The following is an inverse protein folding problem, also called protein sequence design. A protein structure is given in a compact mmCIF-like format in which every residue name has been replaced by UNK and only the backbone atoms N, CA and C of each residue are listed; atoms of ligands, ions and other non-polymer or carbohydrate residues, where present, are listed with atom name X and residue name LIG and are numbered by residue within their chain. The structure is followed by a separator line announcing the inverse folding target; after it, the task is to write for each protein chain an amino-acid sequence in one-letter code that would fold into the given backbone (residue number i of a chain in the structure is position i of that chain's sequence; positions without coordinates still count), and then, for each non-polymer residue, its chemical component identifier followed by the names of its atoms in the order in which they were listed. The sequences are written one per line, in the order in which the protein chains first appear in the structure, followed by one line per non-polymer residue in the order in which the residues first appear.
data_IF_128225756244
#
_entry.id   IF_128225756244
#
_cell.length_a   1.000
_cell.length_b   1.000
_cell.length_c   1.000
_cell.angle_alpha   90.00
_cell.angle_beta   90.00
_cell.angle_gamma   90.00
#
_symmetry.space_group_name_H-M   'P 1'
#
loop_
_entity.id
_entity.type
_entity.pdbx_description
1 polymer ?
#
# COMPACT_ATOMS: atom_id res chain seq x y z
N UNK A 1 0.23 -0.10 10.36
CA UNK A 1 1.27 1.20 9.62
C UNK A 1 0.01 1.81 8.94
N UNK A 2 -1.08 1.20 8.24
CA UNK A 2 -1.97 1.70 7.27
C UNK A 2 -3.47 1.62 8.24
N UNK A 3 -4.10 2.94 7.94
CA UNK A 3 -5.26 3.28 9.26
C UNK A 3 -6.58 3.07 8.07
N UNK A 4 -6.45 2.38 7.15
CA UNK A 4 -7.94 2.77 6.42
C UNK A 4 -8.62 3.66 6.45
N UNK A 5 -8.14 4.99 6.56
CA UNK A 5 -9.29 6.05 6.52
C UNK A 5 -9.92 6.31 4.68
N UNK A 6 -11.08 6.65 5.37
CA UNK A 6 -10.90 7.08 3.46
C UNK A 6 -10.51 8.11 2.47
N UNK A 7 -9.75 9.02 3.36
CA UNK A 7 -9.04 9.92 2.33
C UNK A 7 -7.45 8.91 1.84
N UNK A 8 -7.07 7.98 2.90
CA UNK A 8 -5.90 6.82 2.22
C UNK A 8 -6.46 5.74 1.21
N UNK A 9 -7.48 5.33 1.65
CA UNK A 9 -8.58 4.49 0.52
C UNK A 9 -8.38 4.93 -0.79
N UNK A 10 -8.82 6.12 -0.92
CA UNK A 10 -9.06 7.00 -2.22
C UNK A 10 -7.90 7.14 -2.64
N UNK A 11 -6.63 7.31 -1.74
CA UNK A 11 -5.05 7.84 -2.66
C UNK A 11 -5.07 6.49 -3.44
N UNK A 12 -5.52 4.87 -2.63
CA UNK A 12 -5.29 3.76 -3.03
C UNK A 12 -5.80 3.14 -4.05
N UNK A 13 -6.93 3.36 -4.66
CA UNK A 13 -8.21 2.83 -5.41
C UNK A 13 -6.97 3.11 -6.76
N UNK A 14 -6.55 4.11 -7.39
CA UNK A 14 -6.28 3.98 -8.60
C UNK A 14 -4.89 3.55 -8.53
N UNK A 15 -4.15 3.50 -7.70
CA UNK A 15 -2.93 2.48 -7.97
C UNK A 15 -3.06 1.03 -8.34
N UNK A 16 -4.26 0.74 -7.78
CA UNK A 16 -4.83 -1.42 -8.00
C UNK A 16 -5.39 -0.81 -9.18
N UNK A 17 -5.88 0.02 -9.71
CA UNK A 17 -6.35 0.08 -10.85
C UNK A 17 -5.23 -0.15 -11.97
N UNK A 18 -4.30 1.03 -12.07
CA UNK A 18 -3.05 1.87 -12.38
C UNK A 18 -2.36 0.18 -12.45
N UNK A 19 -1.96 -0.36 -11.48
CA UNK A 19 -1.39 -1.73 -11.20
C UNK A 19 -1.83 -3.09 -12.49
N UNK A 20 -3.33 -2.93 -12.35
CA UNK A 20 -3.94 -3.90 -13.44
C UNK A 20 -4.06 -3.57 -14.88
N UNK A 21 -3.99 -2.40 -14.82
CA UNK A 21 -3.52 -1.46 -16.38
C UNK A 21 -2.54 -2.17 -17.15
N UNK A 22 -0.82 -1.74 -16.39
CA UNK A 22 0.23 -2.25 -16.79
C UNK A 22 0.00 -3.01 -17.16
N UNK A 23 -0.60 -4.88 -16.43
CA UNK A 23 -0.29 -5.79 -16.57
C UNK A 23 -1.35 -6.25 -17.98
N UNK A 24 -2.50 -5.69 -17.82
CA UNK A 24 -3.25 -5.66 -19.58
C UNK A 24 -2.46 -5.16 -20.29
N UNK A 25 -1.98 -3.92 -20.34
CA UNK A 25 -1.16 -3.06 -21.56
C UNK A 25 -0.59 -4.13 -22.02
N UNK A 26 0.35 -5.02 -21.03
CA UNK A 26 1.41 -5.75 -21.32
C UNK A 26 1.37 -7.25 -22.52
N UNK A 27 -0.18 -7.65 -22.14
CA UNK A 27 -1.08 -8.79 -22.50
C UNK A 27 -1.62 -8.06 -23.95
N UNK A 28 -1.99 -6.90 -24.23
CA UNK A 28 -3.05 -6.14 -25.42
C UNK A 28 -1.42 -6.18 -26.33
N UNK A 29 -0.58 -5.64 -25.72
CA UNK A 29 1.13 -5.23 -26.41
C UNK A 29 1.16 -6.70 -27.15
N UNK A 30 1.67 -7.57 -26.75
CA UNK A 30 2.21 -8.95 -27.05
C UNK A 30 1.43 -10.04 -27.63
N UNK A 31 -0.29 -9.71 -27.34
CA UNK A 31 -1.11 -10.66 -27.63
C UNK A 31 -2.10 -9.96 -28.52
N UNK A 32 -2.51 -9.11 -28.76
CA UNK A 32 -3.51 -8.33 -29.12
C UNK A 32 -4.66 -8.67 -28.29
N UNK A 33 -4.37 -9.51 -27.25
CA UNK A 33 -5.83 -9.57 -26.53
C UNK A 33 -6.33 -8.65 -25.57
N UNK A 34 -7.36 -8.43 -24.76
CA UNK A 34 -7.56 -7.39 -23.66
C UNK A 34 -7.71 -5.84 -23.79
N UNK A 35 -7.73 -5.88 -25.05
CA UNK A 35 -8.09 -4.23 -25.72
C UNK A 35 -8.73 -3.48 -24.97
N UNK A 36 -10.31 -4.34 -24.90
CA UNK A 36 -11.31 -3.30 -24.32
C UNK A 36 -11.42 -3.20 -22.79
N UNK A 37 -10.69 -4.15 -22.23
CA UNK A 37 -10.17 -4.55 -20.73
C UNK A 37 -9.10 -3.42 -20.30
N UNK A 38 -8.47 -3.28 -20.98
CA UNK A 38 -6.90 -2.18 -20.74
C UNK A 38 -7.81 -0.86 -21.09
N UNK A 39 -8.88 -0.53 -22.21
CA UNK A 39 -9.31 0.84 -22.16
C UNK A 39 -10.18 1.57 -21.05
N UNK A 40 -10.65 -0.08 -20.64
CA UNK A 40 -11.48 0.16 -19.27
C UNK A 40 -10.79 0.54 -18.04
N UNK A 41 -9.77 -0.33 -18.21
CA UNK A 41 -8.89 0.01 -16.90
C UNK A 41 -8.19 1.86 -16.52
N UNK A 42 -7.70 1.72 -18.28
CA UNK A 42 -7.44 3.31 -17.77
C UNK A 42 -8.37 4.77 -17.88
N UNK A 43 -9.47 4.24 -18.10
CA UNK A 43 -10.64 5.12 -17.71
C UNK A 43 -11.01 5.25 -15.91
N UNK A 44 -11.26 3.78 -15.94
CA UNK A 44 -11.23 3.23 -13.93
C UNK A 44 -10.09 4.29 -12.93
N UNK A 45 -8.65 3.81 -13.35
CA UNK A 45 -8.41 4.55 -13.21
C UNK A 45 -7.77 6.05 -13.21
N UNK A 46 -8.01 6.74 -13.90
CA UNK A 46 -8.19 7.66 -13.83
C UNK A 46 -9.48 8.33 -13.42
N UNK A 47 -10.53 8.21 -13.75
CA UNK A 47 -12.02 7.86 -13.00
C UNK A 47 -11.76 8.08 -11.24
N UNK A 48 -10.95 7.04 -11.22
CA UNK A 48 -10.60 6.65 -9.23
C UNK A 48 -9.90 8.06 -8.51
N UNK A 49 -9.08 8.49 -9.78
CA UNK A 49 -8.03 10.05 -9.26
C UNK A 49 -9.34 10.62 -8.96
N UNK A 50 -10.09 11.04 -9.79
CA UNK A 50 -10.85 12.23 -9.73
C UNK A 50 -12.27 11.94 -8.78
N UNK A 51 -12.51 10.87 -8.32
CA UNK A 51 -13.33 10.10 -7.49
C UNK A 51 -12.47 10.55 -6.23
N UNK A 52 -11.45 10.28 -6.00
CA UNK A 52 -10.22 10.51 -4.68
C UNK A 52 -10.58 11.97 -4.60
N UNK A 53 -10.50 13.05 -5.27
CA UNK A 53 -10.35 14.58 -5.28
C UNK A 53 -11.68 14.70 -4.55
N UNK A 54 -13.01 14.39 -5.02
CA UNK A 54 -14.20 14.40 -4.34
C UNK A 54 -14.21 14.03 -3.23
N UNK A 55 -13.94 13.13 -2.96
CA UNK A 55 -14.25 12.51 -1.45
C UNK A 55 -13.18 13.28 -0.41
N UNK A 56 -12.39 13.62 -0.43
CA UNK A 56 -11.46 14.39 0.10
C UNK A 56 -11.78 15.85 0.42
N UNK A 57 -12.61 16.58 -0.51
CA UNK A 57 -12.53 18.24 -0.52
C UNK A 57 -14.26 18.22 -0.32
N UNK A 58 -14.90 17.54 -0.90
CA UNK A 58 -16.52 17.53 -0.60
C UNK A 58 -16.89 17.78 0.77
N UNK A 59 -16.10 17.30 1.80
CA UNK A 59 -16.84 17.03 3.14
C UNK A 59 -18.01 16.05 3.36
N UNK A 60 -18.12 15.09 2.38
CA UNK A 60 -19.05 13.98 2.52
C UNK A 60 -18.80 12.28 3.68
N UNK A 61 -17.46 12.43 3.10
CA UNK A 61 -16.59 11.44 4.32
C UNK A 61 -16.26 12.30 5.52
N UNK A 62 -16.38 11.91 6.61
CA UNK A 62 -15.42 12.34 8.04
C UNK A 62 -14.10 11.57 7.90
N UNK A 63 -12.90 12.30 7.67
CA UNK A 63 -11.95 11.72 8.11
C UNK A 63 -10.60 12.86 8.61
N UNK A 64 -9.88 12.20 9.07
CA UNK A 64 -8.78 12.87 9.50
C UNK A 64 -7.77 13.22 9.00
N UNK A 65 -7.72 13.10 7.72
CA UNK A 65 -7.16 13.65 6.98
C UNK A 65 -7.43 14.44 5.83
N UNK A 66 -8.68 14.81 6.04
CA UNK A 66 -9.67 16.09 5.06
C UNK A 66 -9.11 16.89 5.70
N UNK A 67 -8.75 18.06 4.60
CA UNK A 67 -8.75 19.20 4.71
C UNK A 67 -9.87 20.29 3.54
N UNK A 68 -9.80 21.75 4.62
CA UNK A 68 -10.90 22.66 3.86
C UNK A 68 -12.33 22.01 2.83
N UNK A 69 -13.07 21.22 3.90
CA UNK A 69 -14.47 20.91 3.46
C UNK A 69 -15.18 22.02 3.00
N UNK A 70 -15.92 22.21 1.63
CA UNK A 70 -16.61 23.28 1.59
C UNK A 70 -17.60 22.43 0.37
N UNK A 71 -19.25 22.19 0.58
CA UNK A 71 -19.93 21.25 -0.11
C UNK A 71 -19.92 22.54 -1.20
N UNK A 72 -19.74 23.58 -1.48
CA UNK A 72 -19.67 24.28 -3.23
C UNK A 72 -19.35 24.20 -3.94
N UNK A 73 -17.57 23.20 -3.35
CA UNK A 73 -16.22 23.32 -4.20
C UNK A 73 -17.11 21.73 -4.26
N UNK A 74 -17.73 20.52 -3.45
CA UNK A 74 -17.71 19.37 -3.86
C UNK A 74 -18.88 19.59 -4.86
N UNK A 75 -19.57 20.14 -5.13
CA UNK A 75 -20.96 19.96 -6.25
C UNK A 75 -19.88 20.28 -7.71
N UNK A 76 -18.87 21.14 -7.52
CA UNK A 76 -18.37 21.70 -8.77
C UNK A 76 -17.73 20.69 -9.06
N UNK A 77 -16.88 19.63 -8.60
CA UNK A 77 -16.19 18.56 -8.68
C UNK A 77 -17.24 17.35 -8.78
N UNK A 78 -18.30 17.08 -8.29
CA UNK A 78 -19.54 15.90 -8.96
C UNK A 78 -19.84 16.35 -10.02
N UNK A 79 -20.58 17.54 -10.50
CA UNK A 79 -20.62 17.99 -11.82
C UNK A 79 -19.12 17.67 -12.90
N UNK A 80 -18.30 17.78 -12.58
CA UNK A 80 -17.23 17.22 -13.44
C UNK A 80 -16.60 15.73 -14.00
N UNK A 81 -16.55 15.57 -12.47
CA UNK A 81 -16.80 14.15 -12.24
C UNK A 81 -17.59 13.49 -13.36
N UNK A 82 -19.28 14.05 -12.98
CA UNK A 82 -20.35 13.25 -14.37
C UNK A 82 -19.87 13.55 -15.66
N UNK A 83 -19.55 14.30 -16.09
CA UNK A 83 -19.39 14.73 -17.32
C UNK A 83 -17.56 14.11 -18.07
N UNK A 84 -17.08 14.24 -16.97
CA UNK A 84 -15.76 13.42 -17.56
C UNK A 84 -15.58 11.65 -17.85
N UNK A 85 -16.19 11.16 -16.38
CA UNK A 85 -16.32 9.75 -16.23
C UNK A 85 -17.74 9.38 -17.04
N UNK A 86 -18.82 10.06 -16.92
CA UNK A 86 -19.63 9.59 -17.79
C UNK A 86 -19.42 9.76 -19.21
N UNK A 87 -18.63 10.87 -20.04
CA UNK A 87 -18.33 10.81 -21.23
C UNK A 87 -17.77 9.91 -22.02
N UNK A 88 -16.48 9.46 -20.34
CA UNK A 88 -15.38 8.43 -21.20
C UNK A 88 -16.25 7.10 -21.16
N UNK A 89 -17.16 6.82 -20.15
CA UNK A 89 -17.98 5.46 -20.23
C UNK A 89 -18.85 5.33 -21.30
N UNK A 90 -19.72 6.15 -21.61
CA UNK A 90 -20.33 6.39 -22.97
C UNK A 90 -19.66 6.26 -24.12
N UNK A 91 -18.73 6.98 -24.64
CA UNK A 91 -17.46 6.45 -25.48
C UNK A 91 -17.16 5.97 -25.98
N UNK A 92 -17.16 4.65 -24.39
CA UNK A 92 -16.35 3.70 -24.86
C UNK A 92 -17.49 2.34 -24.86
N UNK A 93 -18.87 2.61 -24.27
CA UNK A 93 -19.94 1.89 -24.53
C UNK A 93 -20.49 2.06 -26.05
N UNK A 94 -20.48 3.44 -26.74
CA UNK A 94 -20.80 3.04 -28.49
C UNK A 94 -19.36 3.33 -29.37
N UNK A 95 -18.32 2.89 -28.97
CA UNK A 95 -17.06 2.31 -29.37
C UNK A 95 -16.74 0.64 -28.77
N UNK A 96 -17.28 0.21 -28.13
CA UNK A 96 -17.12 -1.03 -27.60
C UNK A 96 -16.99 -2.12 -28.92
N UNK A 97 -18.35 -2.05 -29.42
CA UNK A 97 -18.47 -3.18 -31.17
C UNK A 97 -16.92 -2.69 -31.90
N UNK A 98 -16.52 -1.56 -32.18
CA UNK A 98 -14.96 -1.31 -32.76
C UNK A 98 -14.04 -2.27 -31.85
N UNK A 99 -13.93 -1.85 -30.56
CA UNK A 99 -13.09 -2.33 -29.86
C UNK A 99 -12.67 -3.63 -29.95
N UNK A 100 -12.23 -4.67 -31.36
CA UNK A 100 -11.45 -5.83 -31.37
C UNK A 100 -11.95 -6.85 -30.50
N UNK A 101 -13.00 -7.47 -31.36
CA UNK A 101 -12.97 -8.81 -31.29
C UNK A 101 -11.67 -9.73 -30.86
N UNK A 102 -11.56 -10.33 -29.79
CA UNK A 102 -10.52 -11.27 -29.64
C UNK A 102 -10.65 -12.16 -30.85
N UNK A 103 -9.46 -12.13 -31.40
CA UNK A 103 -9.28 -13.33 -32.45
C UNK A 103 -9.85 -14.41 -31.78
N UNK A 104 -10.31 -14.85 -32.34
CA UNK A 104 -10.78 -16.79 -31.77
C UNK A 104 -9.89 -17.50 -32.10
N UNK A 105 -8.86 -17.31 -32.81
CA UNK A 105 -7.40 -17.76 -33.42
C UNK A 105 -6.32 -17.44 -32.34
N UNK A 106 -6.73 -16.63 -31.48
CA UNK A 106 -5.49 -16.04 -30.20
C UNK A 106 -5.46 -16.81 -28.86
N UNK A 107 -6.90 -18.10 -28.91
CA UNK A 107 -6.80 -18.49 -27.92
C UNK A 107 -6.07 -18.65 -26.93
N UNK A 108 -5.72 -18.99 -25.87
CA UNK A 108 -4.95 -19.21 -24.62
C UNK A 108 -4.91 -20.19 -23.60
N UNK A 109 -4.35 -21.57 -23.68
CA UNK A 109 -4.89 -22.65 -22.34
C UNK A 109 -4.58 -21.94 -21.25
N UNK A 110 -5.46 -22.62 -20.17
CA UNK A 110 -5.33 -22.26 -18.51
C UNK A 110 -3.83 -22.39 -17.88
N UNK A 111 -3.37 -22.88 -18.40
CA UNK A 111 -1.83 -22.97 -17.95
C UNK A 111 -0.85 -22.03 -18.61
N UNK A 112 -1.45 -20.95 -19.52
CA UNK A 112 -0.59 -19.66 -19.82
C UNK A 112 -0.51 -18.81 -18.97
N UNK A 113 0.56 -17.85 -19.52
CA UNK A 113 0.92 -16.32 -18.95
C UNK A 113 -0.60 -15.53 -18.99
N UNK A 114 -0.93 -15.94 -20.44
CA UNK A 114 -2.42 -14.65 -20.45
C UNK A 114 -3.39 -15.04 -19.29
N UNK A 115 -3.32 -16.44 -18.90
CA UNK A 115 -4.30 -16.76 -17.66
C UNK A 115 -3.76 -15.92 -16.45
N UNK A 116 -2.68 -16.51 -16.44
CA UNK A 116 -1.83 -15.65 -14.71
C UNK A 116 -2.20 -14.46 -14.75
N UNK A 117 -2.02 -13.54 -16.15
CA UNK A 117 -2.33 -11.73 -15.90
C UNK A 117 -3.78 -11.77 -15.86
N UNK A 118 -5.01 -12.81 -16.43
CA UNK A 118 -6.38 -12.42 -15.86
C UNK A 118 -6.46 -12.83 -14.84
N UNK A 119 -6.29 -13.53 -14.26
CA UNK A 119 -6.09 -13.67 -12.45
C UNK A 119 -5.52 -12.60 -11.67
N UNK A 120 -4.37 -12.26 -12.13
CA UNK A 120 -3.54 -10.92 -11.22
C UNK A 120 -5.20 -9.67 -11.58
N UNK A 121 -5.33 -9.17 -13.01
CA UNK A 121 -6.04 -8.68 -13.29
C UNK A 121 -7.49 -8.20 -12.39
N UNK A 122 -7.93 -10.09 -12.50
CA UNK A 122 -9.32 -9.88 -11.48
C UNK A 122 -9.33 -9.58 -10.19
N UNK A 123 -8.13 -10.17 -9.60
CA UNK A 123 -7.81 -9.95 -8.07
C UNK A 123 -7.47 -8.36 -7.91
N UNK A 124 -6.86 -7.60 -8.65
CA UNK A 124 -6.43 -6.26 -8.78
C UNK A 124 -7.86 -5.59 -8.62
N UNK A 125 -8.29 -5.78 -9.48
CA UNK A 125 -10.20 -5.19 -9.55
C UNK A 125 -11.23 -5.38 -8.93
N UNK A 126 -10.87 -6.87 -8.27
CA UNK A 126 -12.05 -7.08 -7.29
C UNK A 126 -11.16 -6.22 -5.92
N UNK A 127 -10.03 -6.37 -5.71
CA UNK A 127 -9.54 -5.41 -4.70
C UNK A 127 -9.77 -3.89 -4.64
N UNK A 128 -9.42 -2.80 -6.02
CA UNK A 128 -10.04 -2.07 -5.74
C UNK A 128 -11.45 -1.90 -5.22
N UNK A 129 -12.30 -2.62 -5.89
CA UNK A 129 -13.98 -2.80 -5.81
C UNK A 129 -14.33 -2.60 -4.00
N UNK A 130 -13.79 -3.82 -4.05
CA UNK A 130 -13.41 -4.14 -2.36
C UNK A 130 -13.29 -2.80 -1.31
N UNK A 131 -12.11 -1.93 -1.90
CA UNK A 131 -11.95 -1.12 -0.93
C UNK A 131 -13.11 -0.07 -1.52
N UNK A 132 -13.24 0.54 -2.67
CA UNK A 132 -14.12 1.11 -3.53
C UNK A 132 -16.10 1.34 -2.67
N UNK A 133 -16.25 -0.07 -2.27
CA UNK A 133 -17.51 -0.51 -1.92
C UNK A 133 -17.49 -0.44 -0.44
N UNK A 134 -16.46 -0.51 0.40
CA UNK A 134 -16.25 -0.50 1.78
C UNK A 134 -16.01 1.17 1.99
N UNK A 135 -15.21 2.19 1.16
CA UNK A 135 -15.70 3.83 1.39
C UNK A 135 -16.72 4.21 1.36
N UNK A 136 -17.14 3.76 0.17
CA UNK A 136 -18.79 4.30 -0.65
C UNK A 136 -20.08 3.86 0.62
N UNK A 137 -19.94 3.12 1.14
CA UNK A 137 -20.92 1.99 2.21
C UNK A 137 -21.51 3.10 3.05
N UNK A 138 -20.55 3.59 3.96
CA UNK A 138 -21.26 4.91 4.78
C UNK A 138 -22.31 5.92 4.14
N UNK A 139 -21.45 6.34 2.68
CA UNK A 139 -22.79 7.45 1.77
C UNK A 139 -23.52 6.49 1.45
N UNK A 140 -24.13 5.33 1.55
CA UNK A 140 -24.92 4.53 0.28
C UNK A 140 -26.22 4.52 2.32
N UNK A 141 -25.53 4.16 3.04
CA UNK A 141 -26.69 3.92 4.35
C UNK A 141 -26.83 5.21 4.60
N UNK A 142 -26.35 6.41 4.64
CA UNK A 142 -26.94 7.56 5.53
C UNK A 142 -27.71 8.22 4.27
N UNK A 143 -27.76 7.62 2.76
CA UNK A 143 -28.37 8.37 1.40
C UNK A 143 -29.49 7.74 1.53
N UNK A 144 -29.52 6.09 2.66
CA UNK A 144 -31.07 5.41 1.91
C UNK A 144 -31.83 5.49 3.86
N UNK A 145 -31.15 6.35 4.59
CA UNK A 145 -31.89 6.66 5.81
C UNK A 145 -31.61 5.26 6.61
N UNK A 146 -30.64 4.52 7.02
CA UNK A 146 -30.04 3.23 7.35
C UNK A 146 -28.99 3.83 9.06
N UNK A 147 -29.29 5.20 8.82
CA UNK A 147 -28.31 5.37 10.37
C UNK A 147 -27.02 5.67 9.47
N UNK A 148 -25.74 6.27 10.91
CA UNK A 148 -24.57 6.38 10.47
C UNK A 148 -23.38 5.34 10.31
N UNK A 149 -23.16 4.53 9.70
CA UNK A 149 -22.36 3.34 9.76
C UNK A 149 -20.96 3.55 9.74
N UNK A 150 -19.66 3.26 10.07
CA UNK A 150 -18.43 3.46 9.57
C UNK A 150 -18.06 1.78 9.05
N UNK A 151 -16.77 1.76 7.99
CA UNK A 151 -16.32 0.58 7.82
C UNK A 151 -14.82 0.73 8.30
N UNK A 152 -14.27 -0.10 9.21
CA UNK A 152 -13.18 0.41 9.71
C UNK A 152 -12.30 -1.10 9.14
N UNK A 153 -11.03 -1.04 9.62
CA UNK A 153 -9.80 -2.00 9.73
C UNK A 153 -9.96 -3.44 9.64
N UNK A 154 -10.98 -4.19 10.06
CA UNK A 154 -11.69 -5.34 10.17
C UNK A 154 -11.84 -5.90 8.80
N UNK A 155 -12.95 -5.22 8.08
CA UNK A 155 -13.29 -5.24 6.58
C UNK A 155 -12.22 -5.24 5.81
N UNK A 156 -11.51 -4.00 5.66
CA UNK A 156 -10.66 -4.00 4.46
C UNK A 156 -9.27 -4.88 5.14
N UNK A 157 -8.55 -5.04 6.30
CA UNK A 157 -8.15 -6.05 6.29
C UNK A 157 -7.85 -6.94 5.97
N UNK A 158 -8.50 -7.97 6.47
CA UNK A 158 -9.43 -9.27 6.45
C UNK A 158 -9.41 -9.32 4.80
N UNK A 159 -10.15 -8.69 3.82
CA UNK A 159 -10.69 -8.60 2.42
C UNK A 159 -10.07 -8.70 1.87
N UNK A 160 -8.80 -7.76 1.89
CA UNK A 160 -7.37 -7.22 1.35
C UNK A 160 -6.47 -8.37 1.61
N UNK A 161 -6.41 -9.01 2.89
CA UNK A 161 -5.28 -10.27 2.70
C UNK A 161 -5.92 -11.75 2.07
N UNK A 162 -7.24 -11.69 2.13
CA UNK A 162 -7.57 -12.38 1.38
C UNK A 162 -7.79 -12.66 -0.50
N UNK A 163 -7.10 -11.17 -0.67
CA UNK A 163 -7.55 -11.24 -2.11
C UNK A 163 -6.02 -11.16 -2.74
N UNK A 164 -5.21 -10.34 -1.90
CA UNK A 164 -3.77 -10.29 -2.13
C UNK A 164 -3.07 -11.57 -2.12
N UNK A 165 -3.27 -12.55 -0.98
CA UNK A 165 -2.42 -13.63 -0.90
C UNK A 165 -2.82 -14.92 -2.07
N UNK A 166 -3.49 -14.66 -2.49
CA UNK A 166 -3.48 -15.75 -3.94
C UNK A 166 -2.33 -14.60 -5.23
N UNK A 167 -2.60 -13.62 -5.31
CA UNK A 167 -2.11 -12.67 -5.64
C UNK A 167 -0.78 -12.66 -5.56
N UNK A 168 -0.05 -12.56 -4.20
CA UNK A 168 1.67 -12.70 -4.22
C UNK A 168 1.58 -14.08 -4.52
N UNK A 169 1.35 -15.53 -4.25
CA UNK A 169 1.13 -16.44 -4.92
C UNK A 169 1.65 -16.86 -5.73
N UNK A 170 1.21 -16.58 -7.04
CA UNK A 170 0.97 -16.55 -8.45
C UNK A 170 1.92 -15.36 -8.91
N UNK A 171 2.47 -14.98 -8.23
CA UNK A 171 3.06 -13.74 -9.05
C UNK A 171 4.44 -13.73 -9.35
N UNK A 172 5.45 -15.02 -8.79
CA UNK A 172 6.31 -15.55 -9.56
C UNK A 172 6.60 -16.23 -10.64
N UNK A 173 4.97 -17.15 -11.11
CA UNK A 173 5.44 -18.02 -12.00
C UNK A 173 4.81 -16.72 -13.14
N UNK A 174 4.38 -15.68 -13.31
CA UNK A 174 3.72 -14.62 -14.18
C UNK A 174 5.02 -14.95 -15.59
N UNK A 175 6.48 -14.27 -15.01
CA UNK A 175 7.88 -14.01 -15.84
C UNK A 175 8.23 -15.03 -16.50
N UNK A 176 7.97 -16.47 -15.51
CA UNK A 176 8.76 -18.05 -15.65
C UNK A 176 7.29 -18.85 -16.61
N UNK A 177 6.24 -18.30 -16.63
CA UNK A 177 5.49 -19.16 -17.48
C UNK A 177 5.52 -18.71 -18.94
N UNK A 178 5.07 -19.30 -19.97
CA UNK A 178 5.30 -18.90 -21.41
C UNK A 178 3.62 -18.32 -21.70
N UNK A 179 3.83 -17.33 -23.08
CA UNK A 179 2.67 -16.95 -23.62
C UNK A 179 1.70 -18.21 -24.33
N UNK A 180 0.57 -18.14 -24.63
CA UNK A 180 -0.14 -19.10 -25.30
C UNK A 180 -0.36 -20.73 -24.90
N UNK A 181 0.26 -21.23 -24.19
CA UNK A 181 0.54 -22.59 -23.24
C UNK A 181 1.98 -22.47 -22.82
N UNK A 182 1.61 -23.25 -21.40
CA UNK A 182 2.68 -23.83 -20.91
C UNK A 182 2.12 -25.30 -20.31
N UNK A 183 3.25 -25.73 -19.47
CA UNK A 183 2.82 -27.03 -18.90
C UNK A 183 3.12 -26.69 -17.41
N UNK A 184 2.26 -26.10 -16.55
CA UNK A 184 1.80 -26.74 -15.43
C UNK A 184 2.81 -27.28 -14.22
N UNK A 185 2.65 -28.39 -14.70
CA UNK A 185 4.05 -29.19 -14.00
C UNK A 185 5.60 -28.54 -14.05
N UNK A 186 5.75 -27.95 -15.17
CA UNK A 186 7.11 -27.41 -15.62
C UNK A 186 7.23 -26.07 -14.34
N UNK A 187 6.87 -24.98 -14.19
CA UNK A 187 6.52 -23.88 -13.82
C UNK A 187 6.57 -24.14 -12.06
N UNK A 188 5.72 -25.66 -11.55
CA UNK A 188 5.86 -26.16 -10.16
C UNK A 188 6.89 -26.65 -9.73
N UNK A 189 7.46 -27.56 -10.83
CA UNK A 189 8.70 -27.81 -10.51
C UNK A 189 9.94 -27.02 -10.26
N UNK A 190 9.88 -25.99 -11.26
CA UNK A 190 10.90 -25.12 -11.09
C UNK A 190 11.11 -24.21 -10.09
N UNK A 191 9.72 -23.95 -9.51
CA UNK A 191 9.41 -22.55 -8.28
C UNK A 191 9.31 -23.64 -7.12
N UNK A 192 9.12 -25.02 -7.13
CA UNK A 192 9.10 -25.82 -5.44
C UNK A 192 10.41 -26.03 -4.98
N UNK A 193 11.55 -25.76 -5.02
CA UNK A 193 12.67 -25.55 -4.47
C UNK A 193 12.95 -23.86 -3.62
N UNK A 194 12.20 -23.09 -4.34
CA UNK A 194 12.16 -21.59 -3.40
C UNK A 194 11.16 -21.59 -2.71
N UNK A 195 9.91 -22.56 -3.00
CA UNK A 195 8.79 -22.15 -2.01
C UNK A 195 9.43 -23.09 -0.78
N UNK A 196 10.23 -24.59 -0.92
CA UNK A 196 10.32 -24.99 0.30
C UNK A 196 11.11 -24.07 0.98
N UNK A 197 12.33 -23.65 0.22
CA UNK A 197 13.05 -22.80 1.31
C UNK A 197 12.60 -21.25 2.09
N UNK A 198 11.21 -20.51 1.00
CA UNK A 198 10.73 -19.39 1.79
C UNK A 198 9.58 -19.54 3.05
N UNK A 199 9.31 -21.11 2.87
CA UNK A 199 8.33 -21.89 4.28
C UNK A 199 10.04 -21.76 5.18
N UNK A 200 10.91 -22.63 4.78
CA UNK A 200 11.50 -22.57 5.96
C UNK A 200 12.57 -21.32 6.54
N UNK A 201 12.44 -20.60 5.63
CA UNK A 201 13.02 -19.01 6.05
C UNK A 201 11.63 -18.61 7.07
N UNK A 202 10.03 -18.72 6.69
CA UNK A 202 8.90 -18.57 7.13
C UNK A 202 9.16 -19.36 8.51
N UNK A 203 8.99 -20.39 8.44
CA UNK A 203 9.19 -21.33 9.95
C UNK A 203 10.77 -20.77 11.11
N UNK A 204 11.41 -20.13 10.63
CA UNK A 204 12.76 -19.23 11.27
C UNK A 204 12.00 -18.67 12.32
N UNK A 205 11.58 -17.79 11.01
CA UNK A 205 10.79 -16.31 11.57
C UNK A 205 9.66 -16.60 12.40
N UNK A 206 8.78 -17.59 12.36
CA UNK A 206 8.05 -18.08 13.71
C UNK A 206 8.76 -18.32 15.18
N UNK A 207 9.77 -19.07 14.68
CA UNK A 207 10.42 -19.33 16.37
C UNK A 207 11.05 -17.70 16.71
N UNK A 208 11.38 -16.87 15.82
CA UNK A 208 12.47 -15.68 16.13
C UNK A 208 11.02 -14.61 16.84
N UNK A 209 9.90 -14.72 16.43
CA UNK A 209 9.22 -13.55 16.56
C UNK A 209 7.74 -13.98 17.18
N UNK A 210 7.95 -14.58 18.66
CA UNK A 210 6.94 -15.36 19.30
C UNK A 210 5.34 -14.21 19.52
N UNK A 211 6.22 -12.96 19.70
CA UNK A 211 4.93 -11.98 19.97
C UNK A 211 3.94 -11.90 18.93
N UNK A 212 4.26 -12.35 17.76
CA UNK A 212 3.75 -12.19 16.61
C UNK A 212 4.12 -12.78 15.31
N UNK A 213 4.19 -14.35 15.60
CA UNK A 213 4.69 -15.15 14.70
C UNK A 213 4.27 -15.51 13.59
N UNK A 214 2.62 -15.61 13.32
CA UNK A 214 2.26 -15.49 12.20
C UNK A 214 2.22 -14.58 11.58
N UNK A 215 2.41 -13.26 11.93
CA UNK A 215 2.77 -12.07 10.70
C UNK A 215 3.78 -12.32 10.19
N UNK A 216 5.01 -12.69 11.20
CA UNK A 216 7.02 -12.83 11.15
C UNK A 216 6.49 -13.84 9.83
N UNK A 217 5.87 -14.79 10.05
CA UNK A 217 6.22 -16.32 9.20
C UNK A 217 5.47 -15.76 7.87
N UNK A 218 4.52 -15.53 7.76
CA UNK A 218 3.67 -15.16 6.77
C UNK A 218 4.51 -13.90 5.83
N UNK A 219 5.04 -13.10 6.35
CA UNK A 219 6.26 -12.00 5.86
C UNK A 219 6.97 -12.03 5.42
N UNK A 220 7.88 -12.89 5.69
CA UNK A 220 8.97 -13.77 5.76
C UNK A 220 9.08 -14.79 4.55
N UNK A 221 7.96 -15.63 4.59
CA UNK A 221 7.70 -16.36 3.48
C UNK A 221 7.41 -15.85 2.54
N UNK A 222 6.19 -14.84 2.50
CA UNK A 222 5.67 -14.30 1.28
C UNK A 222 6.75 -13.12 0.47
N UNK A 223 8.10 -12.63 1.23
CA UNK A 223 8.85 -11.66 0.81
C UNK A 223 10.36 -12.63 0.54
N UNK A 224 10.57 -13.73 0.87
CA UNK A 224 11.45 -14.39 0.57
C UNK A 224 10.77 -15.13 -0.91
N UNK A 225 9.46 -15.73 -0.91
CA UNK A 225 8.95 -16.54 -2.43
C UNK A 225 9.20 -15.18 -3.29
N UNK A 226 8.32 -14.10 -3.25
CA UNK A 226 8.59 -13.20 -4.41
C UNK A 226 10.25 -12.88 -4.51
N UNK A 227 10.82 -12.66 -3.95
CA UNK A 227 12.15 -12.21 -4.36
C UNK A 227 12.91 -13.48 -4.65
N UNK A 228 13.22 -14.62 -4.35
CA UNK A 228 13.57 -15.88 -4.99
C UNK A 228 13.10 -16.17 -6.60
N UNK A 229 11.73 -15.97 -6.60
CA UNK A 229 10.90 -16.38 -7.49
C UNK A 229 11.40 -15.12 -9.08
N UNK A 230 11.36 -13.96 -8.26
CA UNK A 230 12.39 -12.71 -9.36
C UNK A 230 13.31 -13.24 -9.48
N UNK A 231 14.64 -13.72 -8.52
CA UNK A 231 15.82 -13.99 -8.63
C UNK A 231 15.60 -15.24 -9.95
N UNK A 232 15.02 -16.18 -9.47
CA UNK A 232 15.25 -17.38 -10.38
C UNK A 232 14.74 -17.14 -12.09
N UNK A 233 14.20 -16.21 -11.74
CA UNK A 233 13.68 -15.45 -13.53
C UNK A 233 15.03 -14.82 -13.64
N UNK A 234 15.90 -14.43 -13.49
CA UNK A 234 17.30 -13.61 -13.40
C UNK A 234 18.20 -14.90 -13.71
N UNK A 235 17.99 -15.93 -12.96
CA UNK A 235 19.12 -17.09 -13.39
C UNK A 235 18.86 -17.42 -15.03
N UNK A 236 17.68 -18.01 -14.66
CA UNK A 236 17.18 -18.68 -16.25
C UNK A 236 17.47 -17.89 -17.22
N UNK A 237 17.36 -16.37 -17.10
CA UNK A 237 17.63 -15.73 -18.33
C UNK A 237 19.34 -15.73 -18.69
N UNK A 238 20.08 -15.42 -17.95
CA UNK A 238 21.76 -15.86 -17.83
C UNK A 238 21.97 -16.63 -18.14
N UNK A 239 21.27 -17.89 -17.76
CA UNK A 239 22.12 -19.20 -18.15
C UNK A 239 21.80 -19.15 -19.90
N UNK A 240 20.80 -18.35 -20.21
CA UNK A 240 20.40 -18.41 -21.40
C UNK A 240 20.98 -17.36 -22.61
N UNK A 241 21.94 -16.77 -21.94
CA UNK A 241 22.35 -16.25 -22.26
C UNK A 241 21.77 -14.65 -22.83
N UNK A 242 20.42 -14.56 -22.39
CA UNK A 242 19.48 -13.54 -22.17
C UNK A 242 19.97 -11.94 -21.81
N UNK A 243 19.89 -10.89 -23.16
CA UNK A 243 19.55 -9.61 -22.33
C UNK A 243 18.29 -9.36 -21.53
N UNK A 244 18.61 -8.08 -21.20
CA UNK A 244 17.27 -7.30 -20.20
C UNK A 244 17.38 -6.12 -20.70
N UNK A 245 16.14 -6.02 -21.24
CA UNK A 245 15.37 -4.92 -21.43
C UNK A 245 14.74 -4.13 -20.78
N UNK A 246 14.31 -2.64 -21.28
CA UNK A 246 13.45 -1.71 -20.13
C UNK A 246 12.36 -2.13 -18.91
N UNK A 247 11.87 -2.95 -20.22
CA UNK A 247 10.59 -3.59 -19.98
C UNK A 247 11.25 -5.03 -18.61
N UNK A 248 12.21 -5.67 -19.01
CA UNK A 248 12.18 -6.64 -17.86
C UNK A 248 12.82 -6.16 -16.27
N UNK A 249 13.86 -4.74 -16.61
CA UNK A 249 14.20 -4.26 -15.59
C UNK A 249 13.43 -3.67 -14.60
N UNK A 250 12.37 -2.94 -15.09
CA UNK A 250 11.08 -2.02 -14.72
C UNK A 250 10.19 -3.56 -13.71
N UNK A 251 10.14 -4.38 -14.45
CA UNK A 251 9.39 -5.68 -13.61
C UNK A 251 10.46 -6.21 -12.56
N UNK A 252 11.38 -6.12 -13.53
CA UNK A 252 12.10 -6.93 -11.70
C UNK A 252 12.41 -5.56 -10.81
N UNK A 253 12.54 -4.46 -10.91
CA UNK A 253 12.87 -3.80 -9.69
C UNK A 253 11.06 -3.78 -9.45
N UNK A 254 10.11 -3.34 -9.45
CA UNK A 254 9.38 -3.56 -9.09
C UNK A 254 8.66 -5.26 -8.13
N UNK A 255 8.54 -6.13 -8.80
CA UNK A 255 8.07 -7.42 -8.60
C UNK A 255 9.47 -7.66 -7.10
N UNK A 256 10.84 -7.20 -7.32
CA UNK A 256 11.63 -7.18 -5.65
C UNK A 256 11.18 -6.05 -5.23
N UNK A 257 10.50 -5.05 -5.34
CA UNK A 257 9.78 -3.70 -4.45
C UNK A 257 8.78 -4.33 -3.84
N UNK A 258 7.99 -4.96 -3.89
CA UNK A 258 7.21 -5.74 -3.81
C UNK A 258 7.49 -7.23 -2.70
N UNK A 259 8.80 -7.75 -2.87
CA UNK A 259 9.37 -8.33 -1.54
C UNK A 259 9.58 -7.34 -0.20
N UNK A 260 10.37 -6.84 -0.62
CA UNK A 260 11.11 -5.39 -0.07
C UNK A 260 9.75 -5.08 1.32
N UNK A 261 8.41 -4.71 0.43
CA UNK A 261 7.33 -4.07 0.93
C UNK A 261 7.04 -5.19 1.71
N UNK A 262 6.32 -6.22 1.60
CA UNK A 262 5.47 -7.41 2.24
C UNK A 262 6.65 -7.30 3.26
N UNK A 263 8.07 -7.74 3.00
CA UNK A 263 8.90 -7.64 4.76
C UNK A 263 8.73 -6.82 5.18
N UNK A 264 8.71 -5.34 4.68
CA UNK A 264 8.58 -4.24 5.70
C UNK A 264 6.77 -3.99 6.59
N UNK A 265 6.34 -4.56 5.65
CA UNK A 265 4.31 -4.38 5.91
C UNK A 265 3.78 -5.19 7.14
N UNK A 266 4.39 -6.56 6.87
CA UNK A 266 4.00 -7.58 8.02
C UNK A 266 5.07 -7.95 8.98
N UNK A 267 6.46 -7.29 9.20
CA UNK A 267 7.62 -7.38 10.16
C UNK A 267 6.82 -6.16 11.35
N UNK A 268 7.15 -5.23 10.52
CA UNK A 268 7.08 -3.65 11.66
C UNK A 268 5.04 -4.25 12.36
N UNK A 269 4.33 -5.08 11.37
CA UNK A 269 3.37 -5.53 12.38
C UNK A 269 3.81 -6.57 13.43
N UNK A 270 4.55 -7.39 12.66
CA UNK A 270 5.09 -8.72 14.02
C UNK A 270 5.39 -8.55 15.50
N UNK A 271 6.65 -6.97 15.11
CA UNK A 271 7.40 -6.45 15.79
C UNK A 271 7.11 -5.67 16.36
N UNK A 272 6.33 -5.06 16.24
CA UNK A 272 6.04 -3.53 17.20
C UNK A 272 5.79 -3.62 18.06
N UNK A 273 6.47 -2.55 18.93
CA UNK A 273 6.70 -2.73 20.44
C UNK A 273 5.56 -1.42 20.79
N UNK A 274 4.80 -1.54 21.60
CA UNK A 274 3.94 -0.13 22.04
C UNK A 274 3.63 -0.28 23.44
N UNK A 275 3.91 1.05 24.51
CA UNK A 275 3.90 1.48 25.55
C UNK A 275 3.02 2.49 25.36
N UNK A 276 1.47 2.76 26.47
CA UNK A 276 1.04 3.97 26.66
C UNK A 276 1.01 4.02 28.01
N UNK A 277 1.70 5.21 29.03
CA UNK A 277 1.95 5.20 30.51
C UNK A 277 1.62 6.52 30.71
N UNK A 278 1.45 6.75 31.73
CA UNK A 278 1.34 8.35 32.26
C UNK A 278 2.86 8.29 32.59
N UNK A 279 3.23 9.94 31.93
CA UNK A 279 5.05 10.55 32.65
C UNK A 279 4.19 11.50 32.82
N UNK A 280 5.03 11.63 34.60
CA UNK A 280 5.63 13.15 35.04
C UNK A 280 6.94 13.33 34.29
N UNK A 281 7.20 14.77 34.52
CA UNK A 281 8.94 15.30 33.96
C UNK A 281 9.18 14.73 34.91
N UNK A 282 11.16 14.28 34.41
CA UNK A 282 12.01 13.41 34.94
C UNK A 282 11.69 11.84 35.03
N UNK A 283 10.34 11.46 34.98
CA UNK A 283 9.99 10.18 34.85
C UNK A 283 10.93 9.25 33.21
N UNK A 284 10.90 7.99 33.49
CA UNK A 284 11.65 7.19 32.18
C UNK A 284 11.31 6.15 31.97
N UNK A 285 10.63 5.89 30.73
CA UNK A 285 10.18 4.72 30.64
C UNK A 285 11.58 3.95 29.87
N UNK A 286 11.31 2.12 30.31
CA UNK A 286 12.08 1.56 28.96
C UNK A 286 11.34 0.72 28.05
N UNK A 287 11.65 1.05 27.06
CA UNK A 287 11.08 -0.13 25.66
C UNK A 287 12.00 -0.51 24.83
N UNK A 288 11.77 -1.64 24.34
CA UNK A 288 12.64 -2.59 23.76
C UNK A 288 14.57 -1.88 23.53
N UNK A 289 14.99 -1.57 24.74
CA UNK A 289 16.22 -1.44 24.68
C UNK A 289 16.64 -0.12 24.67
N UNK A 290 15.44 1.07 24.37
CA UNK A 290 15.13 2.50 24.50
C UNK A 290 14.88 2.78 26.28
N UNK A 291 15.69 4.03 26.48
CA UNK A 291 14.99 4.51 27.56
C UNK A 291 14.72 6.19 27.35
N UNK A 292 13.62 6.33 27.64
CA UNK A 292 12.84 7.31 27.04
C UNK A 292 12.37 8.16 28.27
N UNK A 293 12.99 9.18 28.48
CA UNK A 293 13.19 10.26 30.05
C UNK A 293 11.70 11.97 29.73
N UNK A 294 11.17 11.50 29.75
CA UNK A 294 9.86 12.48 29.44
C UNK A 294 10.57 13.91 30.52
N UNK A 295 10.96 15.01 30.06
CA UNK A 295 11.34 16.05 30.41
C UNK A 295 10.17 17.17 30.31
N UNK A 296 8.62 17.17 30.26
CA UNK A 296 7.69 17.85 30.48
C UNK A 296 7.13 18.44 29.32
N UNK A 297 6.32 19.26 29.20
CA UNK A 297 5.43 19.97 28.41
C UNK A 297 5.62 21.64 28.27
N UNK A 298 6.28 21.85 26.98
CA UNK A 298 5.74 23.73 27.36
C UNK A 298 4.29 23.89 26.21
N UNK A 299 4.06 25.40 26.34
CA UNK A 299 3.11 25.63 25.56
C UNK A 299 4.17 26.84 24.54
N UNK A 300 3.51 26.49 23.13
CA UNK A 300 4.09 27.07 22.07
C UNK A 300 3.08 27.77 20.78
N UNK A 301 3.26 28.79 20.63
CA UNK A 301 2.64 29.64 19.64
C UNK A 301 3.20 29.32 18.11
N UNK A 302 2.71 28.26 17.65
CA UNK A 302 2.75 28.48 15.93
C UNK A 302 2.38 29.53 14.83
N UNK A 303 2.71 29.72 13.51
CA UNK A 303 1.88 30.72 12.76
C UNK A 303 0.32 30.67 12.46
N UNK A 304 -0.06 29.07 12.65
CA UNK A 304 -1.83 29.19 12.42
C UNK A 304 -2.10 28.16 13.43
N UNK A 305 -1.15 27.83 14.65
CA UNK A 305 -1.84 27.14 15.40
C UNK A 305 -1.22 27.49 17.06
N UNK A 306 -1.74 26.92 18.14
CA UNK A 306 -1.06 26.53 19.25
C UNK A 306 -1.19 25.08 19.65
N UNK A 307 0.26 24.94 20.69
CA UNK A 307 0.56 23.62 20.35
C UNK A 307 1.44 23.49 21.88
N UNK A 308 0.89 22.32 22.81
CA UNK A 308 1.38 21.61 23.69
C UNK A 308 2.78 20.84 23.26
N UNK A 309 3.98 20.78 23.70
CA UNK A 309 5.08 20.42 22.62
C UNK A 309 5.76 19.60 23.97
N UNK A 310 5.88 18.44 24.02
CA UNK A 310 6.44 17.42 25.00
C UNK A 310 7.76 17.78 24.64
N UNK A 311 8.79 17.13 25.22
CA UNK A 311 9.97 17.04 25.19
C UNK A 311 10.78 15.57 26.02
N UNK A 312 11.24 14.81 24.86
CA UNK A 312 11.37 13.64 25.10
C UNK A 312 12.68 12.99 24.83
N UNK A 313 13.60 13.04 25.95
CA UNK A 313 14.94 12.45 25.39
C UNK A 313 15.36 11.05 25.18
N UNK A 314 15.51 10.48 24.06
CA UNK A 314 15.89 9.20 23.67
C UNK A 314 17.47 8.50 24.05
N UNK A 315 17.13 7.55 24.88
CA UNK A 315 18.60 6.78 25.70
C UNK A 315 18.91 5.62 24.82
N UNK A 316 20.06 5.10 24.37
CA UNK A 316 20.31 3.97 23.87
C UNK A 316 21.61 3.39 24.79
N UNK A 317 21.58 1.96 25.30
CA UNK A 317 23.08 1.98 26.63
C UNK A 317 23.30 3.16 27.32
N UNK A 318 22.63 3.55 27.77
CA UNK A 318 23.09 5.31 28.31
C UNK A 318 23.45 6.40 28.02
N UNK A 319 23.82 6.19 26.56
CA UNK A 319 24.19 7.43 25.11
C UNK A 319 22.57 8.26 25.02
N UNK A 320 22.50 9.27 24.60
CA UNK A 320 21.54 10.20 24.30
C UNK A 320 21.85 9.79 22.70
N UNK A 321 20.62 9.26 22.11
CA UNK A 321 20.25 9.38 20.35
C UNK A 321 19.16 9.69 19.91
N UNK A 322 18.82 10.95 20.26
CA UNK A 322 17.74 11.44 20.31
C UNK A 322 16.80 12.30 21.06
N UNK A 323 16.78 13.36 20.71
CA UNK A 323 15.70 14.66 21.25
C UNK A 323 14.64 14.66 20.58
N UNK A 324 13.08 14.24 21.05
CA UNK A 324 12.04 14.08 20.08
C UNK A 324 11.04 15.03 20.93
N UNK A 325 10.36 15.74 20.06
CA UNK A 325 9.53 16.95 20.23
C UNK A 325 8.02 16.50 19.88
N UNK A 326 7.25 15.42 20.15
CA UNK A 326 6.22 15.35 20.06
C UNK A 326 5.18 16.32 20.42
N UNK A 327 4.11 16.71 19.72
CA UNK A 327 3.30 18.39 19.45
C UNK A 327 1.53 17.26 20.14
N UNK A 328 0.80 18.61 20.17
CA UNK A 328 -0.65 18.35 20.40
C UNK A 328 -1.46 19.70 19.86
N UNK A 329 -1.33 19.82 18.50
CA UNK A 329 -2.24 21.08 17.52
C UNK A 329 -3.28 21.61 17.83
N UNK A 330 -3.81 22.80 18.50
CA UNK A 330 -4.93 23.17 17.50
C UNK A 330 -4.32 24.23 16.83
N UNK A 331 -5.47 24.08 15.93
CA UNK A 331 -5.26 25.07 14.28
C UNK A 331 -6.37 26.25 14.74
N UNK A 332 -5.99 27.48 14.30
CA UNK A 332 -6.85 28.53 14.24
C UNK A 332 -7.58 28.83 13.79
N UNK A 333 -7.91 27.42 11.93
CA UNK A 333 -9.33 27.37 11.42
C UNK A 333 -10.04 26.45 12.16
N UNK A 334 -10.00 25.99 12.92
CA UNK A 334 -11.20 24.90 14.05
C UNK A 334 -10.72 23.80 13.75
N UNK A 335 -11.56 22.74 14.45
CA UNK A 335 -11.44 21.36 14.12
C UNK A 335 -11.12 20.64 15.57
N UNK A 336 -10.93 19.59 14.96
CA UNK A 336 -10.14 18.24 16.18
C UNK A 336 -8.65 18.63 15.96
N UNK A 337 -7.97 18.59 17.81
CA UNK A 337 -6.64 18.76 17.75
C UNK A 337 -5.66 17.64 17.53
N UNK A 338 -4.73 17.91 16.54
CA UNK A 338 -4.03 17.10 15.88
C UNK A 338 -3.07 16.40 16.65
N UNK A 339 -2.49 15.54 16.54
CA UNK A 339 -1.51 14.90 17.42
C UNK A 339 0.09 14.51 16.47
N UNK A 340 1.03 15.43 16.72
CA UNK A 340 2.62 15.29 15.63
C UNK A 340 3.11 14.08 16.65
N UNK A 341 3.71 13.68 15.85
CA UNK A 341 4.50 12.49 16.93
C UNK A 341 5.66 13.10 16.34
N UNK A 342 6.79 13.23 17.63
CA UNK A 342 8.11 13.01 17.40
C UNK A 342 8.78 11.56 16.75
N UNK A 343 9.64 11.90 15.91
CA UNK A 343 10.06 10.25 14.98
C UNK A 343 11.60 10.39 15.38
N UNK A 344 12.35 9.48 15.60
CA UNK A 344 13.97 9.45 15.21
C UNK A 344 14.02 7.65 14.53
N UNK A 345 14.18 8.33 13.34
CA UNK A 345 13.93 7.72 12.11
C UNK A 345 14.58 6.41 12.01
N UNK A 346 15.47 5.50 11.45
CA UNK A 346 17.06 4.65 11.68
C UNK A 346 16.50 3.66 10.55
N UNK A 347 17.55 3.07 9.83
CA UNK A 347 17.39 1.96 9.22
C UNK A 347 17.22 0.57 10.15
N UNK A 348 17.61 0.51 11.17
CA UNK A 348 17.01 -0.69 12.46
C UNK A 348 16.25 -0.48 13.14
N UNK A 349 15.29 0.52 12.92
CA UNK A 349 13.86 0.75 13.29
C UNK A 349 13.66 2.10 14.07
N UNK A 350 12.68 2.65 14.32
CA UNK A 350 12.12 4.07 14.45
C UNK A 350 11.50 3.64 15.82
N UNK A 351 11.65 4.60 16.40
CA UNK A 351 11.45 5.28 17.83
C UNK A 351 10.19 6.51 17.49
N UNK A 352 8.93 5.70 17.80
CA UNK A 352 7.38 7.01 17.62
C UNK A 352 7.40 7.57 18.89
N UNK A 353 6.93 8.69 19.16
CA UNK A 353 6.52 8.98 20.23
C UNK A 353 5.63 9.95 20.02
N UNK A 354 4.29 9.95 20.72
CA UNK A 354 3.09 10.76 20.54
C UNK A 354 2.48 11.10 21.95
N UNK A 355 2.32 12.73 22.25
CA UNK A 355 1.63 13.04 23.19
C UNK A 355 0.24 12.86 23.21
N UNK A 356 -0.17 12.50 24.16
CA UNK A 356 -1.71 11.99 24.53
C UNK A 356 -2.42 13.18 25.13
N UNK A 357 -3.46 13.13 26.49
CA UNK A 357 -3.80 14.67 26.59
C UNK A 357 -3.22 14.10 28.06
N UNK A 358 -3.32 15.96 29.18
CA UNK A 358 -3.20 15.90 30.16
C UNK A 358 -4.12 15.03 31.35
N UNK A 359 -3.12 14.34 32.16
CA UNK A 359 -4.00 13.42 33.18
C UNK A 359 -3.68 14.11 35.02
N UNK A 360 -3.82 15.41 34.65
CA UNK A 360 -3.32 16.05 35.67
C UNK A 360 -2.17 16.02 36.65
N UNK A 361 -1.67 16.79 37.61
CA UNK A 361 -0.66 16.68 39.05
C UNK A 361 0.66 16.71 37.56
N UNK A 362 0.97 17.52 36.92
CA UNK A 362 1.71 17.44 35.43
C UNK A 362 2.24 16.45 35.10
N UNK A 363 1.35 15.50 34.86
CA UNK A 363 1.47 14.30 33.95
C UNK A 363 0.57 13.97 32.80
N UNK A 364 1.50 13.15 31.51
CA UNK A 364 0.63 13.13 30.57
C UNK A 364 0.62 12.15 30.32
N UNK A 365 -0.40 11.81 29.10
CA UNK A 365 -0.25 10.47 28.55
C UNK A 365 0.92 10.18 27.49
N UNK A 366 1.75 9.39 27.31
CA UNK A 366 2.65 9.08 26.59
C UNK A 366 2.58 7.82 25.73
N UNK A 367 2.59 7.64 24.43
CA UNK A 367 2.28 6.52 23.61
C UNK A 367 3.62 6.13 22.73
N UNK A 368 4.80 5.38 23.24
CA UNK A 368 5.63 5.33 22.36
C UNK A 368 5.52 3.89 21.63
N UNK A 369 6.05 3.78 20.50
CA UNK A 369 5.50 3.07 19.61
C UNK A 369 7.87 2.69 19.03
N UNK A 370 8.18 1.24 19.36
CA UNK A 370 9.24 1.11 18.25
C UNK A 370 9.00 -0.52 17.09
N UNK A 371 8.87 0.64 16.41
CA UNK A 371 8.48 -0.05 15.05
C UNK A 371 9.79 -0.14 14.22
N UNK A 372 10.19 -1.71 13.54
CA UNK A 372 11.06 -2.06 12.74
C UNK A 372 10.49 -1.99 11.79
N UNK A 373 11.90 -1.97 10.50
CA UNK A 373 11.22 -2.06 8.95
C UNK A 373 10.48 -0.95 8.79
N UNK A 374 9.83 0.08 9.04
CA UNK A 374 9.05 0.80 8.54
C UNK A 374 9.35 1.56 7.58
N UNK A 375 10.80 1.90 7.34
CA UNK A 375 11.63 2.17 5.74
C UNK A 375 11.62 1.14 4.82
N UNK A 376 11.69 0.10 5.09
CA UNK A 376 11.44 -1.06 4.19
C UNK A 376 10.05 -1.08 3.15
N UNK A 377 8.52 -0.61 4.15
CA UNK A 377 7.59 -0.26 3.42
C UNK A 377 7.88 0.69 1.85
N UNK A 378 8.57 1.90 2.52
CA UNK A 378 9.05 3.19 1.46
C UNK A 378 9.70 2.31 0.58
N UNK A 379 11.23 1.98 1.00
CA UNK A 379 11.50 1.60 -0.09
C UNK A 379 11.33 0.70 -0.89
N UNK A 380 10.10 -0.27 -0.44
CA UNK A 380 9.15 -0.72 -1.85
C UNK A 380 8.65 -0.72 -2.63
N UNK A 381 7.97 0.13 -1.86
CA UNK A 381 6.93 1.58 -2.93
C UNK A 381 8.04 2.21 -3.66
N UNK A 382 8.94 3.00 -3.13
CA UNK A 382 10.02 3.49 -4.62
C UNK A 382 10.58 2.96 -5.61
N UNK A 383 10.74 1.25 -5.38
CA UNK A 383 11.59 0.24 -6.37
C UNK A 383 10.31 0.57 -7.33
N UNK A 384 8.61 -0.18 -6.71
CA UNK A 384 7.87 -0.64 -7.70
C UNK A 384 7.76 1.10 -8.77
N UNK A 385 7.89 2.41 -7.77
CA UNK A 385 7.63 3.65 -8.51
C UNK A 385 9.27 3.56 -9.35
N UNK A 386 9.98 3.24 -9.78
CA UNK A 386 11.33 2.96 -10.31
C UNK A 386 10.77 2.39 -11.53
N UNK A 387 10.58 1.05 -10.94
CA UNK A 387 10.38 0.39 -11.89
C UNK A 387 9.07 0.47 -13.40
N UNK A 388 7.75 1.55 -12.94
CA UNK A 388 7.52 1.89 -13.39
C UNK A 388 8.25 2.99 -14.44
N UNK A 389 8.51 3.85 -13.57
CA UNK A 389 9.42 4.87 -14.52
C UNK A 389 10.51 4.41 -15.11
N UNK A 390 11.41 3.17 -15.53
CA UNK A 390 12.18 2.55 -15.98
C UNK A 390 11.35 2.24 -17.14
N UNK A 391 10.08 1.40 -17.05
CA UNK A 391 9.32 1.33 -18.35
C UNK A 391 8.84 1.75 -19.18
N UNK A 392 8.59 2.90 -18.49
CA UNK A 392 7.89 3.99 -19.29
C UNK A 392 8.67 4.73 -20.38
N UNK A 393 10.35 4.88 -19.73
CA UNK A 393 11.56 5.14 -20.69
C UNK A 393 11.86 4.45 -21.42
N UNK A 394 11.59 3.31 -21.82
CA UNK A 394 11.51 2.59 -23.00
C UNK A 394 11.67 3.06 -24.53
N UNK A 395 12.59 2.99 -25.24
CA UNK A 395 12.86 3.86 -26.45
C UNK A 395 11.80 3.22 -27.36
N UNK A 396 11.15 2.24 -27.05
CA UNK A 396 9.92 1.44 -27.83
C UNK A 396 8.80 2.37 -28.06
N UNK A 397 8.80 3.92 -26.74
CA UNK A 397 7.87 4.80 -26.88
C UNK A 397 8.14 5.76 -27.28
N UNK A 398 9.22 6.19 -27.96
CA UNK A 398 9.87 7.47 -28.27
C UNK A 398 9.35 7.41 -29.92
N UNK A 399 9.30 6.39 -30.68
CA UNK A 399 9.04 6.61 -31.74
C UNK A 399 8.02 6.39 -32.46
N UNK A 400 7.22 7.24 -33.29
CA UNK A 400 6.19 7.97 -33.64
C UNK A 400 5.20 7.12 -34.45
#
# INVERSE_FOLDING_TARGET
WWFWDPVENASFMPWLAGAALIHSQAVTEKRGSFASWTLLLAIAAFALSLLGTFLVRSGVLTSVHSFAADPSRGTFILIFLALVIGGALLLYALRAGALGNDDPRRGFMPTSRETLLLANNLLLAAACAMVLLGTLYPLLADALGLGKVSVGPPYFGTLFLLLMAPLVALLPFGPLVNWQRDQASRALAMLAPWAVLALLLGAIAWWMAPQGALKAAAGVTAAAWVALGTARFVWTRLRGNGRFNAEMVGMLLAHGGVAVFLAGALLVEALNVQREVALSPGQTLQVAGYALRFEGVDHQQGPNYSADRGHVRVLRAGREVALLHPEKRAYASGGQMMTEAGIHARLNGDVYVALGEPLGNNAWAVRVHVKPFVRWIWLGALLMALGGFVTAADRRFRRP
#
